data_IF_680378931487
#
_entry.id   IF_680378931487
#
_cell.length_a   1.000
_cell.length_b   1.000
_cell.length_c   1.000
_cell.angle_alpha   90.00
_cell.angle_beta   90.00
_cell.angle_gamma   90.00
#
_symmetry.space_group_name_H-M   'P 1'
#
loop_
_entity.id
_entity.type
_entity.pdbx_description
1 polymer ?
#
# COMPACT_ATOMS: atom_id res chain seq x y z
N UNK A 1 -31.28 -18.74 -1.46
CA UNK A 1 -30.59 -17.85 -2.22
C UNK A 1 -29.36 -18.21 -2.95
N UNK A 2 -29.65 -19.05 -3.49
CA UNK A 2 -28.29 -19.90 -3.75
C UNK A 2 -27.93 -20.04 -5.27
N UNK A 3 -27.66 -19.19 -5.77
CA UNK A 3 -27.40 -19.25 -7.32
C UNK A 3 -25.23 -18.56 -6.92
N UNK A 4 -24.74 -19.96 -7.51
CA UNK A 4 -23.58 -19.71 -7.23
C UNK A 4 -22.70 -18.63 -8.50
N UNK A 5 -23.52 -18.24 -9.62
CA UNK A 5 -23.18 -17.16 -10.52
C UNK A 5 -23.08 -15.68 -9.53
N UNK A 6 -24.06 -15.78 -9.01
CA UNK A 6 -24.78 -14.52 -8.20
C UNK A 6 -23.67 -14.22 -7.17
N UNK A 7 -23.26 -14.90 -6.09
CA UNK A 7 -22.46 -15.53 -4.84
C UNK A 7 -21.08 -14.88 -5.80
N UNK A 8 -20.61 -15.35 -7.20
CA UNK A 8 -19.58 -15.12 -7.14
C UNK A 8 -19.38 -13.81 -7.99
N UNK A 9 -20.25 -12.78 -8.52
CA UNK A 9 -20.63 -11.91 -9.48
C UNK A 9 -20.80 -10.86 -7.87
N UNK A 10 -21.30 -11.35 -7.22
CA UNK A 10 -21.20 -9.90 -5.98
C UNK A 10 -19.54 -9.98 -4.82
N UNK A 11 -18.83 -10.88 -5.05
CA UNK A 11 -17.74 -11.82 -4.64
C UNK A 11 -16.84 -10.35 -5.41
N UNK A 12 -17.03 -10.77 -6.89
CA UNK A 12 -15.97 -9.95 -7.83
C UNK A 12 -16.24 -8.57 -7.44
N UNK A 13 -17.43 -7.90 -7.44
CA UNK A 13 -17.85 -6.74 -7.14
C UNK A 13 -17.15 -5.83 -6.00
N UNK A 14 -17.29 -6.59 -4.90
CA UNK A 14 -16.82 -6.38 -3.25
C UNK A 14 -15.14 -6.15 -3.94
N UNK A 15 -14.51 -7.57 -4.45
CA UNK A 15 -13.24 -7.40 -4.45
C UNK A 15 -12.80 -5.82 -5.34
N UNK A 16 -13.45 -5.36 -6.54
CA UNK A 16 -13.39 -4.93 -7.56
C UNK A 16 -13.28 -3.08 -6.57
N UNK A 17 -14.37 -3.13 -5.79
CA UNK A 17 -14.80 -2.02 -5.35
C UNK A 17 -13.44 -1.67 -3.86
N UNK A 18 -13.60 -2.75 -3.00
CA UNK A 18 -11.87 -2.70 -2.11
C UNK A 18 -10.73 -2.21 -3.21
N UNK A 19 -10.75 -2.86 -3.84
CA UNK A 19 -9.51 -2.12 -4.84
C UNK A 19 -9.43 -0.86 -4.93
N UNK A 20 -10.57 -0.53 -5.76
CA UNK A 20 -10.93 0.95 -6.03
C UNK A 20 -10.73 1.95 -4.76
N UNK A 21 -10.98 1.69 -3.72
CA UNK A 21 -10.90 2.58 -2.72
C UNK A 21 -9.16 2.51 -1.88
N UNK A 22 -8.90 1.23 -1.95
CA UNK A 22 -7.19 1.24 -1.47
C UNK A 22 -6.86 2.12 -2.38
N UNK A 23 -6.71 1.45 -3.73
CA UNK A 23 -6.11 2.91 -4.35
C UNK A 23 -6.19 4.10 -4.77
N UNK A 24 -7.68 4.41 -4.45
CA UNK A 24 -7.84 5.68 -4.34
C UNK A 24 -7.33 6.70 -2.95
N UNK A 25 -7.84 6.22 -2.16
CA UNK A 25 -6.77 6.19 -0.83
C UNK A 25 -5.35 6.66 -1.36
N UNK A 26 -5.03 5.73 -1.59
CA UNK A 26 -3.58 5.84 -1.76
C UNK A 26 -2.56 6.91 -2.44
N UNK A 27 -3.53 6.91 -3.55
CA UNK A 27 -3.24 8.41 -4.83
C UNK A 27 -3.43 9.59 -4.12
N UNK A 28 -4.56 9.79 -3.25
CA UNK A 28 -5.06 10.74 -2.12
C UNK A 28 -4.03 11.14 -1.13
N UNK A 29 -3.61 9.89 -0.48
CA UNK A 29 -2.35 10.34 0.54
C UNK A 29 -1.09 10.34 -0.31
N UNK A 30 -0.89 10.03 -1.15
CA UNK A 30 0.80 10.33 -1.77
C UNK A 30 0.22 11.17 -2.59
N UNK A 31 -0.88 12.28 -2.60
CA UNK A 31 -0.97 13.79 -3.52
C UNK A 31 -0.26 14.60 -2.29
N UNK A 32 -0.52 14.17 -0.91
CA UNK A 32 -0.15 14.99 0.36
C UNK A 32 -0.79 16.69 -0.21
N UNK A 33 -2.15 16.74 -0.65
CA UNK A 33 -2.55 17.83 -0.60
C UNK A 33 -3.50 18.61 0.32
N UNK A 34 -3.58 17.94 1.31
CA UNK A 34 -3.83 18.35 3.17
C UNK A 34 -3.20 17.50 3.93
N UNK A 35 -3.52 18.70 5.63
CA UNK A 35 -2.76 17.89 6.58
C UNK A 35 -3.24 16.25 7.04
N UNK A 36 -4.33 16.10 6.57
CA UNK A 36 -4.86 14.78 6.79
C UNK A 36 -4.18 13.99 5.74
N UNK A 37 -4.07 13.83 4.65
CA UNK A 37 -3.31 13.59 3.51
C UNK A 37 -1.64 13.10 3.84
N UNK A 38 -1.16 13.91 4.36
CA UNK A 38 0.11 13.69 5.10
C UNK A 38 0.53 12.66 5.85
N UNK A 39 -0.04 12.39 7.37
CA UNK A 39 -0.49 12.55 8.46
C UNK A 39 0.26 10.71 8.27
N UNK A 40 -0.30 9.56 7.52
CA UNK A 40 1.02 8.76 7.12
C UNK A 40 2.35 9.08 7.18
N UNK A 41 2.88 9.96 7.53
CA UNK A 41 3.82 10.68 7.75
C UNK A 41 4.49 10.37 9.20
N UNK A 42 3.87 11.05 9.75
CA UNK A 42 4.03 11.09 11.17
C UNK A 42 2.83 12.48 11.41
N UNK A 43 3.37 12.59 12.99
CA UNK A 43 2.33 13.92 13.95
C UNK A 43 3.36 14.44 14.61
N UNK A 44 2.90 15.43 15.25
CA UNK A 44 4.05 16.02 16.98
C UNK A 44 4.30 14.70 17.52
N UNK A 45 3.65 13.46 17.47
CA UNK A 45 3.52 12.64 18.55
C UNK A 45 4.66 11.44 18.05
N UNK A 46 5.80 11.18 16.48
CA UNK A 46 6.83 10.67 16.40
C UNK A 46 6.12 9.87 14.95
N UNK A 47 7.11 9.31 14.30
CA UNK A 47 7.00 8.67 12.90
C UNK A 47 6.95 6.85 13.39
N UNK A 48 5.37 6.95 12.50
CA UNK A 48 5.44 5.88 11.99
C UNK A 48 5.57 4.90 10.80
N UNK A 49 6.75 4.44 10.84
CA UNK A 49 7.23 3.21 9.48
C UNK A 49 6.36 2.30 9.07
N UNK A 50 5.58 1.83 9.56
CA UNK A 50 4.24 0.71 9.47
C UNK A 50 3.48 1.84 8.49
N UNK A 51 2.99 2.59 8.87
CA UNK A 51 1.73 3.67 8.10
C UNK A 51 2.62 4.42 7.02
N UNK A 52 3.98 4.56 6.49
CA UNK A 52 4.77 4.96 5.59
C UNK A 52 4.62 4.15 4.50
N UNK A 53 4.76 2.69 4.87
CA UNK A 53 5.23 1.29 4.40
C UNK A 53 4.13 1.10 3.39
N UNK A 54 2.82 0.69 4.94
CA UNK A 54 1.36 0.50 3.82
C UNK A 54 0.73 1.71 2.99
N UNK A 55 1.21 3.28 3.47
CA UNK A 55 0.62 3.94 2.63
C UNK A 55 1.36 4.24 0.87
N UNK A 56 2.48 3.83 1.19
CA UNK A 56 3.73 3.85 -0.56
C UNK A 56 3.51 2.55 -0.97
N UNK A 57 3.48 1.62 -0.62
CA UNK A 57 3.71 0.02 -0.92
C UNK A 57 1.93 -1.03 -0.64
N UNK A 58 2.11 -1.25 0.45
CA UNK A 58 1.07 -2.03 1.18
C UNK A 58 -0.44 -1.96 0.78
N UNK A 59 -0.78 -1.01 0.89
CA UNK A 59 -2.59 -0.42 0.38
C UNK A 59 -2.34 -0.09 -1.06
N UNK A 60 -1.60 -0.07 -2.04
CA UNK A 60 -1.22 -0.09 -3.64
C UNK A 60 -1.49 -1.66 -3.97
N UNK A 61 -0.80 -2.51 -2.55
CA UNK A 61 -0.55 -3.88 -2.74
C UNK A 61 -1.81 -4.72 -2.41
N UNK A 62 -2.51 -4.14 -1.40
CA UNK A 62 -3.98 -4.96 -1.44
C UNK A 62 -4.99 -4.65 -2.33
N UNK A 63 -4.99 -3.05 -2.76
CA UNK A 63 -5.66 -2.74 -4.33
C UNK A 63 -5.63 -3.58 -5.86
N UNK A 64 -4.26 -4.43 -5.81
CA UNK A 64 -3.53 -4.52 -6.80
C UNK A 64 -4.32 -6.11 -6.69
N UNK A 65 -3.67 -6.51 -5.50
CA UNK A 65 -4.35 -7.97 -5.22
C UNK A 65 -5.92 -8.36 -4.81
N UNK A 66 -6.91 -7.60 -4.58
CA UNK A 66 -8.66 -6.95 -4.77
C UNK A 66 -8.67 -7.29 -6.27
N UNK A 67 -7.94 -6.60 -7.07
CA UNK A 67 -8.45 -6.52 -8.50
C UNK A 67 -7.66 -7.72 -9.34
N UNK A 68 -6.92 -8.83 -8.48
CA UNK A 68 -6.54 -10.25 -8.94
C UNK A 68 -7.40 -11.02 -8.53
N UNK A 69 -7.88 -10.86 -7.65
CA UNK A 69 -9.19 -11.88 -6.96
C UNK A 69 -10.79 -11.22 -7.67
N UNK A 70 -10.81 -10.18 -7.34
CA UNK A 70 -12.25 -9.70 -8.82
C UNK A 70 -11.60 -10.55 -9.98
N UNK A 71 -10.82 -10.24 -11.05
CA UNK A 71 -11.07 -11.32 -12.14
C UNK A 71 -10.85 -12.52 -12.34
N UNK A 72 -10.30 -13.38 -11.14
CA UNK A 72 -10.23 -14.68 -11.19
C UNK A 72 -11.66 -14.97 -10.70
N UNK A 73 -12.47 -14.16 -9.79
CA UNK A 73 -13.67 -14.36 -9.23
C UNK A 73 -14.65 -14.49 -10.57
N UNK A 74 -14.72 -13.89 -11.26
CA UNK A 74 -15.62 -13.68 -12.06
C UNK A 74 -15.89 -15.13 -13.18
N UNK A 75 -17.70 -15.41 -13.42
CA UNK A 75 -17.86 -16.61 -13.72
C UNK A 75 -17.93 -16.60 -15.51
N UNK A 76 -17.42 -17.97 -15.80
CA UNK A 76 -17.10 -18.53 -17.29
C UNK A 76 -15.54 -17.84 -17.56
N UNK A 77 -15.54 -16.43 -17.66
CA UNK A 77 -14.19 -16.28 -17.89
C UNK A 77 -12.82 -15.31 -16.81
N UNK A 78 -13.60 -15.60 -15.44
CA UNK A 78 -12.06 -16.17 -15.32
C UNK A 78 -10.83 -16.94 -15.14
N UNK A 79 -11.06 -17.57 -15.74
CA UNK A 79 -9.43 -18.38 -16.35
C UNK A 79 -9.20 -17.94 -17.34
N UNK A 80 -9.91 -16.81 -18.45
CA UNK A 80 -8.78 -16.38 -19.16
C UNK A 80 -7.97 -15.13 -18.62
N UNK A 81 -8.79 -14.19 -17.01
CA UNK A 81 -8.37 -13.18 -16.70
C UNK A 81 -7.81 -13.58 -15.93
N UNK A 82 -7.11 -14.95 -15.25
CA UNK A 82 -6.00 -14.94 -14.52
C UNK A 82 -5.02 -14.82 -14.92
N UNK A 83 -4.68 -14.71 -16.22
CA UNK A 83 -3.34 -14.73 -17.00
C UNK A 83 -3.24 -13.30 -16.89
N UNK A 84 -3.84 -12.20 -16.41
CA UNK A 84 -3.59 -11.21 -16.01
C UNK A 84 -3.36 -11.06 -14.53
N UNK A 85 -4.49 -11.59 -13.76
CA UNK A 85 -5.20 -11.84 -12.28
C UNK A 85 -4.14 -12.36 -11.49
N UNK A 86 -3.44 -13.35 -11.98
CA UNK A 86 -2.04 -13.90 -11.12
C UNK A 86 -1.35 -13.15 -10.88
N UNK A 87 -0.63 -12.19 -11.97
CA UNK A 87 0.61 -11.49 -12.07
C UNK A 87 -0.12 -10.35 -10.93
N UNK A 88 -1.03 -10.12 -10.89
CA UNK A 88 -1.34 -8.55 -10.66
C UNK A 88 -1.46 -9.52 -8.85
N UNK A 89 -2.03 -10.57 -8.48
CA UNK A 89 -1.75 -11.21 -7.42
C UNK A 89 -0.30 -11.04 -6.67
N UNK A 90 0.39 -11.73 -7.16
CA UNK A 90 1.92 -11.52 -6.94
C UNK A 90 2.68 -10.97 -6.81
N UNK A 91 1.82 -9.55 -8.13
CA UNK A 91 3.12 -8.48 -7.07
C UNK A 91 2.05 -7.54 -6.39
N UNK A 92 1.03 -7.44 -5.74
CA UNK A 92 0.90 -6.95 -4.65
C UNK A 92 0.96 -7.85 -3.81
N UNK A 93 1.30 -9.28 -3.30
CA UNK A 93 1.49 -9.72 -2.36
C UNK A 93 2.93 -9.40 -2.28
N UNK A 94 3.89 -9.54 -3.66
CA UNK A 94 5.16 -8.71 -3.00
C UNK A 94 5.04 -7.22 -2.66
N UNK A 95 4.45 -6.36 -3.11
CA UNK A 95 4.55 -5.06 -2.40
C UNK A 95 3.88 -5.13 -1.08
N UNK A 96 2.86 -6.04 -0.59
CA UNK A 96 2.36 -5.98 0.93
C UNK A 96 3.84 -6.90 1.79
N UNK A 97 4.28 -7.73 1.04
CA UNK A 97 5.48 -8.20 1.79
C UNK A 97 6.33 -7.54 1.90
N UNK A 98 7.19 -6.64 1.02
CA UNK A 98 7.71 -5.38 0.94
C UNK A 98 7.58 -4.98 2.12
N UNK A 99 6.58 -4.32 2.24
CA UNK A 99 5.82 -3.23 2.81
C UNK A 99 5.97 -3.47 4.53
N UNK A 100 5.69 -4.95 4.78
CA UNK A 100 5.75 -5.80 6.05
C UNK A 100 6.86 -5.76 7.00
N UNK A 101 8.20 -5.61 5.82
CA UNK A 101 9.68 -5.99 5.83
C UNK A 101 10.19 -4.75 6.66
N UNK A 102 9.95 -4.07 7.92
CA UNK A 102 10.61 -3.27 8.07
C UNK A 102 11.84 -2.77 7.93
N UNK A 103 12.78 -3.89 8.33
CA UNK A 103 13.99 -3.91 8.67
C UNK A 103 15.29 -3.41 6.97
N UNK A 104 14.35 -3.66 6.02
CA UNK A 104 14.31 -3.28 4.77
C UNK A 104 14.40 -2.03 4.16
N UNK A 105 15.29 -1.08 4.00
CA UNK A 105 15.33 0.15 3.66
C UNK A 105 14.50 0.41 2.27
N UNK A 106 13.50 1.22 2.56
CA UNK A 106 12.75 1.53 1.30
C UNK A 106 13.28 2.42 0.31
N UNK A 107 13.55 2.25 -0.54
CA UNK A 107 14.60 3.31 -1.88
C UNK A 107 13.72 4.70 -1.69
N UNK A 108 13.86 5.62 -1.79
CA UNK A 108 13.50 7.62 -2.03
C UNK A 108 12.51 7.09 -3.79
N UNK A 109 13.51 6.45 -4.44
CA UNK A 109 11.73 6.78 -5.63
C UNK A 109 10.77 6.17 -5.87
N UNK A 110 10.74 5.39 -4.94
CA UNK A 110 8.94 5.06 -4.66
C UNK A 110 8.29 5.99 -3.51
N UNK A 111 8.45 7.30 -3.01
CA UNK A 111 7.93 8.42 -2.29
C UNK A 111 7.58 9.13 -3.10
N UNK A 112 6.81 9.96 -3.06
CA UNK A 112 6.34 11.39 -3.73
C UNK A 112 7.60 12.29 -3.19
N UNK A 113 7.36 13.05 -4.17
CA UNK A 113 8.68 14.24 -4.39
C UNK A 113 8.60 15.01 -2.81
N UNK A 114 7.30 15.30 -2.27
CA UNK A 114 6.70 16.07 -1.01
C UNK A 114 7.62 15.20 0.34
N UNK A 115 7.58 14.09 0.22
CA UNK A 115 7.63 13.09 1.46
C UNK A 115 8.84 12.88 1.90
N UNK A 116 10.10 12.93 0.37
CA UNK A 116 11.63 12.90 0.39
C UNK A 116 12.07 13.87 1.47
N UNK A 117 11.95 15.04 1.18
CA UNK A 117 12.71 15.90 2.48
C UNK A 117 12.56 15.25 3.72
N UNK A 118 11.12 15.56 4.28
CA UNK A 118 10.94 15.08 5.57
C UNK A 118 11.06 13.72 6.28
N UNK A 119 11.02 13.27 4.90
CA UNK A 119 12.34 11.63 5.86
C UNK A 119 13.46 11.39 5.54
N UNK A 120 14.32 12.51 4.73
CA UNK A 120 15.76 12.43 5.21
C UNK A 120 15.89 13.62 6.56
N UNK A 121 15.31 14.75 6.84
CA UNK A 121 15.52 15.70 8.50
C UNK A 121 14.82 14.33 9.16
N UNK A 122 14.34 13.49 9.46
CA UNK A 122 14.12 12.78 10.26
C UNK A 122 15.30 11.36 10.59
N UNK A 123 15.78 10.97 9.50
CA UNK A 123 17.26 10.40 9.31
C UNK A 123 17.97 11.14 10.00
N UNK A 124 17.91 12.40 9.61
CA UNK A 124 19.35 12.92 10.07
C UNK A 124 19.06 13.37 11.87
N UNK A 125 17.40 13.92 12.34
CA UNK A 125 17.86 13.67 13.69
C UNK A 125 18.03 12.40 14.45
N UNK A 126 17.20 11.06 13.92
CA UNK A 126 17.54 10.10 14.36
C UNK A 126 18.93 9.61 14.72
N UNK A 127 20.01 9.85 13.45
CA UNK A 127 21.49 9.73 13.81
C UNK A 127 21.92 10.48 14.97
N UNK A 128 21.37 12.05 14.75
CA UNK A 128 22.02 12.71 16.21
C UNK A 128 21.42 12.04 16.93
N UNK A 129 20.59 11.62 17.33
CA UNK A 129 19.94 11.55 18.42
C UNK A 129 20.77 9.63 18.79
N UNK A 130 21.00 9.14 17.50
CA UNK A 130 22.06 7.95 18.32
C UNK A 130 23.61 8.08 18.31
N UNK A 131 23.71 9.53 17.74
CA UNK A 131 25.38 9.84 18.34
C UNK A 131 25.21 10.21 19.65
N UNK A 132 24.35 11.26 20.20
CA UNK A 132 24.30 11.97 21.39
C UNK A 132 23.86 10.71 22.67
N UNK A 133 23.30 9.55 22.04
CA UNK A 133 22.68 8.83 23.25
C UNK A 133 23.99 7.66 23.41
N UNK A 134 24.77 7.61 22.38
CA UNK A 134 26.65 6.98 22.11
C UNK A 134 27.71 7.80 23.14
N UNK A 135 27.32 9.25 23.05
CA UNK A 135 28.58 9.46 23.71
C UNK A 135 28.01 10.05 25.66
N UNK A 136 27.01 9.16 25.90
CA UNK A 136 26.54 9.46 27.51
C UNK A 136 26.25 7.73 27.91
#
# INVERSE_FOLDING_TARGET
MDDPVIIRLLAAAGFALVGVLCLLYSAWARAGRSARARRWMGNEFGSTPNDERMTVLGLPGIGLMCFGLAAVTIPRIGLYLAVIGAPLLLLGLAALFLALMLFIPLPDAIYPRWARPVRHQRREQERAMKAWLRER
#
